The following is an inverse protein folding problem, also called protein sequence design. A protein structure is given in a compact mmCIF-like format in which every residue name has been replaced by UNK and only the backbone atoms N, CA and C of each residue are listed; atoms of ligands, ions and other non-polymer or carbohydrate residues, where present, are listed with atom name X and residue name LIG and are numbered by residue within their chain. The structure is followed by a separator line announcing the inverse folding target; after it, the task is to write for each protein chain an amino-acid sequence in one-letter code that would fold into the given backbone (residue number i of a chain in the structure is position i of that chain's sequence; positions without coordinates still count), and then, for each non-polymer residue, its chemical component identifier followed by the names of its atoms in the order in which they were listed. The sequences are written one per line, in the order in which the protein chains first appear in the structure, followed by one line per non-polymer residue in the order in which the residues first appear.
data_IF_850783059903
#
_entry.id   IF_850783059903
#
_cell.length_a   1.000
_cell.length_b   1.000
_cell.length_c   1.000
_cell.angle_alpha   90.00
_cell.angle_beta   90.00
_cell.angle_gamma   90.00
#
_symmetry.space_group_name_H-M   'P 1'
#
loop_
_entity.id
_entity.type
_entity.pdbx_description
1 polymer ?
#
# COMPACT_ATOMS: atom_id res chain seq x y z
N UNK A 1 29.61 5.19 -43.94
CA UNK A 1 31.04 5.31 -43.03
C UNK A 1 30.01 5.01 -41.88
N UNK A 2 30.43 3.71 -41.99
CA UNK A 2 30.52 2.75 -40.19
C UNK A 2 32.02 2.29 -39.59
N UNK A 3 32.49 3.20 -39.21
CA UNK A 3 34.19 3.48 -39.13
C UNK A 3 33.57 3.52 -37.16
N UNK A 4 33.08 3.19 -36.28
CA UNK A 4 33.17 3.93 -34.96
C UNK A 4 32.93 2.49 -34.13
N UNK A 5 33.28 1.45 -34.43
CA UNK A 5 33.87 0.78 -33.52
C UNK A 5 35.78 0.48 -33.29
N UNK A 6 35.82 1.54 -32.73
CA UNK A 6 36.95 2.17 -31.78
C UNK A 6 36.99 0.68 -31.28
N UNK A 7 38.25 0.08 -31.38
CA UNK A 7 38.93 -1.09 -30.06
C UNK A 7 38.88 -0.61 -28.68
N UNK A 8 37.45 -1.30 -27.91
CA UNK A 8 37.59 -0.81 -26.31
C UNK A 8 38.74 -1.41 -26.10
N UNK A 9 39.51 -0.64 -25.54
CA UNK A 9 40.74 -1.41 -24.41
C UNK A 9 40.51 -2.19 -23.26
N UNK A 10 40.50 -3.05 -22.79
CA UNK A 10 40.14 -4.16 -22.17
C UNK A 10 40.06 -3.34 -20.09
N UNK A 11 40.68 -1.70 -20.33
CA UNK A 11 41.01 -0.70 -19.71
C UNK A 11 39.49 0.09 -19.36
N UNK A 12 39.04 -0.30 -20.61
CA UNK A 12 37.69 1.26 -20.80
C UNK A 12 36.38 0.36 -20.54
N UNK A 13 36.76 -1.27 -20.23
CA UNK A 13 35.73 -2.28 -20.07
C UNK A 13 35.51 -1.82 -19.14
N UNK A 14 36.73 -2.66 -17.86
CA UNK A 14 36.53 -2.15 -16.45
C UNK A 14 36.39 -1.09 -16.12
N UNK A 15 36.88 -0.08 -16.35
CA UNK A 15 36.34 1.24 -16.01
C UNK A 15 35.22 1.70 -16.12
N UNK A 16 34.28 1.49 -17.19
CA UNK A 16 32.88 1.40 -17.44
C UNK A 16 32.12 0.50 -16.30
N UNK A 17 32.40 -1.10 -16.43
CA UNK A 17 31.85 -1.73 -15.56
C UNK A 17 31.97 -1.14 -13.50
N UNK A 18 32.95 -0.62 -13.38
CA UNK A 18 33.27 0.38 -12.46
C UNK A 18 32.18 1.37 -11.85
N UNK A 19 32.32 2.22 -12.81
CA UNK A 19 31.26 3.19 -13.21
C UNK A 19 30.06 2.81 -13.44
N UNK A 20 29.36 1.94 -14.07
CA UNK A 20 28.21 1.32 -13.81
C UNK A 20 27.61 0.35 -12.21
N UNK A 21 29.06 -0.17 -11.69
CA UNK A 21 28.62 -0.52 -10.16
C UNK A 21 28.02 0.93 -9.07
N UNK A 22 28.99 1.81 -9.44
CA UNK A 22 28.53 2.84 -8.64
C UNK A 22 27.26 3.85 -8.82
N UNK A 23 27.13 3.69 -10.40
CA UNK A 23 25.48 4.05 -10.80
C UNK A 23 24.52 3.05 -9.74
N UNK A 24 24.59 1.87 -10.10
CA UNK A 24 23.61 0.98 -10.10
C UNK A 24 23.39 1.20 -8.14
N UNK A 25 24.64 0.74 -7.38
CA UNK A 25 24.79 1.23 -5.55
C UNK A 25 24.27 2.69 -5.37
N UNK A 26 24.46 3.63 -6.09
CA UNK A 26 23.80 4.60 -5.74
C UNK A 26 22.28 4.48 -6.39
N UNK A 27 21.81 4.11 -7.13
CA UNK A 27 20.07 4.16 -7.49
C UNK A 27 19.40 3.05 -6.21
N UNK A 28 20.58 2.36 -5.88
CA UNK A 28 19.72 0.98 -4.86
C UNK A 28 19.92 2.00 -3.43
N UNK A 29 20.38 2.69 -3.12
CA UNK A 29 20.98 3.34 -1.92
C UNK A 29 19.56 4.87 -2.01
N UNK A 30 19.70 5.31 -3.16
CA UNK A 30 18.45 6.75 -3.03
C UNK A 30 17.17 5.48 -3.39
N UNK A 31 17.02 4.43 -3.92
CA UNK A 31 15.84 3.36 -3.66
C UNK A 31 15.76 2.90 -2.07
N UNK A 32 16.72 2.81 -1.24
CA UNK A 32 16.36 2.37 0.18
C UNK A 32 16.07 3.82 1.05
N UNK A 33 16.49 5.05 0.65
CA UNK A 33 15.93 5.96 1.20
C UNK A 33 14.83 6.65 0.68
N UNK A 34 14.31 6.82 -0.65
CA UNK A 34 13.18 7.32 -0.82
C UNK A 34 12.25 6.34 -1.52
N UNK A 35 12.54 4.58 -1.38
CA UNK A 35 11.48 4.15 -1.35
C UNK A 35 10.85 4.34 -0.05
N UNK A 36 9.80 4.67 0.20
CA UNK A 36 8.46 4.98 0.94
C UNK A 36 8.47 3.62 1.00
N UNK A 37 8.36 3.24 1.98
CA UNK A 37 7.87 2.48 2.53
C UNK A 37 6.66 1.78 1.98
N UNK A 38 5.80 1.39 1.26
CA UNK A 38 4.63 0.91 1.14
C UNK A 38 3.70 0.47 2.52
N UNK A 39 4.45 0.65 3.71
CA UNK A 39 3.25 1.10 5.15
C UNK A 39 2.22 1.60 4.58
N UNK A 40 1.43 1.04 3.92
CA UNK A 40 -0.12 1.14 4.27
C UNK A 40 0.01 1.45 5.72
N UNK A 41 -0.50 3.10 5.84
CA UNK A 41 -0.86 3.79 7.54
C UNK A 41 -1.42 2.46 8.07
N UNK A 42 -0.84 1.29 8.72
CA UNK A 42 -1.38 0.46 9.58
C UNK A 42 -1.14 1.14 10.86
N UNK A 43 -2.04 1.84 11.21
CA UNK A 43 -2.08 2.74 12.58
C UNK A 43 -2.15 1.42 13.62
N UNK A 44 -0.81 1.10 13.97
CA UNK A 44 -0.49 0.03 15.70
C UNK A 44 -0.68 1.00 16.78
N UNK A 45 -1.82 0.83 16.94
CA UNK A 45 -2.50 1.69 18.10
C UNK A 45 -1.93 0.61 18.88
N UNK A 46 -0.85 0.46 19.42
CA UNK A 46 -0.34 -0.36 20.89
C UNK A 46 -0.78 0.52 21.98
N UNK A 47 -1.67 0.33 22.60
CA UNK A 47 -2.26 0.82 24.11
C UNK A 47 -3.01 2.33 24.25
N UNK A 48 -3.71 2.26 22.98
CA UNK A 48 -5.09 3.09 23.32
C UNK A 48 -6.77 1.79 23.40
N UNK A 49 -7.73 2.69 24.33
CA UNK A 49 -8.66 1.69 24.51
C UNK A 49 -9.19 1.64 23.10
N UNK A 50 -9.88 0.17 22.41
CA UNK A 50 -10.29 0.07 21.07
C UNK A 50 -11.30 0.82 20.76
N UNK A 51 -11.99 0.80 22.11
CA UNK A 51 -13.59 1.88 21.68
C UNK A 51 -13.27 2.91 21.39
N UNK A 52 -12.21 4.17 22.47
CA UNK A 52 -12.13 5.60 21.50
C UNK A 52 -11.27 5.73 20.52
N UNK A 53 -10.77 4.39 19.54
CA UNK A 53 -10.20 4.50 18.46
C UNK A 53 -11.48 4.29 17.53
N UNK A 54 -12.26 3.13 18.06
CA UNK A 54 -13.19 2.90 17.24
C UNK A 54 -14.38 4.13 16.94
N UNK A 55 -14.72 5.30 18.25
CA UNK A 55 -15.22 6.73 18.10
C UNK A 55 -14.46 7.39 17.36
N UNK A 56 -13.52 7.75 17.21
CA UNK A 56 -12.45 8.28 16.26
C UNK A 56 -12.81 7.86 15.15
N UNK A 57 -12.51 6.50 14.62
CA UNK A 57 -12.85 6.81 13.68
C UNK A 57 -14.11 6.54 13.08
N UNK A 58 -15.25 6.65 13.33
CA UNK A 58 -16.17 6.77 13.03
C UNK A 58 -16.64 8.52 12.85
N UNK A 59 -15.93 8.96 13.44
CA UNK A 59 -15.89 10.39 12.90
C UNK A 59 -15.11 10.63 11.59
N UNK A 60 -13.58 10.32 11.55
CA UNK A 60 -13.29 10.15 9.90
C UNK A 60 -13.46 9.95 9.01
N UNK A 61 -14.62 8.70 9.42
CA UNK A 61 -14.59 7.92 8.03
C UNK A 61 -16.49 7.74 8.24
N UNK A 62 -17.09 9.17 7.82
CA UNK A 62 -18.82 9.51 8.01
C UNK A 62 -19.17 9.05 7.32
N UNK A 63 -18.55 8.35 5.68
CA UNK A 63 -19.46 7.52 5.31
C UNK A 63 -19.71 6.27 5.60
N UNK A 64 -21.20 5.74 5.29
CA UNK A 64 -21.52 4.47 5.84
C UNK A 64 -21.96 3.05 5.08
N UNK A 65 -21.97 3.68 3.54
CA UNK A 65 -22.21 2.93 2.45
C UNK A 65 -20.72 3.14 1.37
N UNK A 66 -20.73 2.16 0.96
CA UNK A 66 -19.33 2.01 0.08
C UNK A 66 -20.43 0.87 -0.93
N UNK A 67 -20.23 1.76 -2.14
CA UNK A 67 -20.47 1.16 -3.08
C UNK A 67 -19.40 0.69 -4.33
N UNK A 68 -19.24 -0.82 -4.41
CA UNK A 68 -17.67 -1.48 -4.97
C UNK A 68 -18.14 -2.26 -6.30
N UNK A 69 -18.00 -2.22 -7.00
CA UNK A 69 -18.26 -2.83 -8.41
C UNK A 69 -19.70 -3.14 -8.60
N UNK A 70 -20.73 -2.10 -8.37
CA UNK A 70 -22.16 -2.44 -8.17
C UNK A 70 -22.58 -3.40 -6.80
N UNK A 71 -22.07 -3.48 -6.18
CA UNK A 71 -22.20 -4.47 -4.56
C UNK A 71 -22.54 -3.10 -3.53
N UNK A 72 -23.44 -2.91 -3.14
CA UNK A 72 -23.10 -2.28 -1.75
C UNK A 72 -23.10 -2.55 -0.45
N UNK A 73 -22.01 -2.48 0.37
CA UNK A 73 -21.54 -2.80 1.62
C UNK A 73 -21.79 -1.89 2.69
N UNK A 74 -22.40 -1.88 4.03
CA UNK A 74 -22.65 -1.25 4.78
C UNK A 74 -21.78 -1.54 6.20
N UNK A 75 -21.78 -0.16 7.12
CA UNK A 75 -21.02 -0.44 8.51
C UNK A 75 -21.51 -1.21 9.04
N UNK A 76 -20.70 -1.96 9.95
CA UNK A 76 -21.09 -3.39 10.59
C UNK A 76 -20.81 -4.77 9.71
N UNK A 77 -21.15 -4.83 8.33
CA UNK A 77 -20.81 -5.62 7.81
C UNK A 77 -19.51 -6.33 7.70
N UNK A 78 -19.25 -8.12 8.11
CA UNK A 78 -18.15 -8.50 8.03
C UNK A 78 -17.48 -8.52 6.11
N UNK A 79 -16.15 -8.29 6.25
CA UNK A 79 -16.21 -8.16 4.53
C UNK A 79 -14.32 -8.98 4.64
N UNK A 80 -14.60 -9.68 3.28
CA UNK A 80 -13.19 -9.70 2.68
C UNK A 80 -12.53 -8.95 2.12
N UNK A 81 -11.22 -8.50 1.99
CA UNK A 81 -10.69 -7.75 0.82
C UNK A 81 -9.65 -8.25 0.36
N UNK A 82 -9.30 -8.31 -0.81
CA UNK A 82 -8.23 -8.72 -1.92
C UNK A 82 -7.21 -7.03 -2.13
N UNK A 83 -6.26 -7.12 -1.56
CA UNK A 83 -5.97 -5.96 -2.25
C UNK A 83 -5.08 -6.23 -3.64
N UNK A 84 -4.37 -5.23 -4.60
CA UNK A 84 -3.75 -5.34 -5.92
C UNK A 84 -2.27 -6.51 -5.64
N UNK A 85 -1.75 -6.22 -4.45
CA UNK A 85 -0.86 -6.82 -3.73
C UNK A 85 -0.70 -8.36 -3.25
N UNK A 86 -2.32 -8.87 -3.78
CA UNK A 86 -2.83 -10.21 -3.23
C UNK A 86 -3.13 -10.32 -1.85
N UNK A 87 -2.82 -9.64 -1.12
CA UNK A 87 -3.18 -9.43 0.32
C UNK A 87 -4.66 -9.14 1.25
N UNK A 88 -4.76 -10.66 1.54
CA UNK A 88 -6.25 -10.54 2.36
C UNK A 88 -6.29 -9.98 3.30
N UNK A 89 -6.86 -9.26 4.00
CA UNK A 89 -7.56 -8.66 4.78
C UNK A 89 -9.05 -9.17 5.42
N UNK A 90 -9.57 -9.43 6.42
CA UNK A 90 -10.84 -9.93 7.06
C UNK A 90 -11.01 -9.24 8.17
N UNK A 91 -12.40 -8.86 8.17
CA UNK A 91 -12.86 -7.79 9.36
C UNK A 91 -13.96 -7.22 8.55
N UNK A 92 -14.41 -5.98 9.94
CA UNK A 92 -15.59 -5.49 10.02
C UNK A 92 -15.32 -4.05 9.27
N UNK A 93 -16.25 -3.66 8.72
CA UNK A 93 -16.34 -2.64 7.84
C UNK A 93 -16.82 -1.42 8.42
N UNK A 94 -15.77 -0.74 9.25
CA UNK A 94 -16.09 0.80 9.77
C UNK A 94 -16.85 1.82 8.97
N UNK A 95 -15.84 1.90 7.44
CA UNK A 95 -16.98 2.66 7.08
C UNK A 95 -15.95 3.53 5.86
N UNK A 96 -16.12 4.35 5.07
CA UNK A 96 -15.58 5.66 3.93
C UNK A 96 -14.99 6.87 4.32
N UNK A 97 -13.94 7.08 4.15
CA UNK A 97 -13.40 8.60 3.91
C UNK A 97 -13.86 9.68 2.57
N UNK A 98 -13.92 10.94 2.93
CA UNK A 98 -13.96 11.42 1.63
C UNK A 98 -12.92 11.73 0.35
N UNK A 99 -11.81 11.05 0.81
CA UNK A 99 -10.52 10.70 0.58
C UNK A 99 -10.43 9.00 -0.32
N UNK A 100 -11.40 8.43 -0.58
CA UNK A 100 -11.23 7.23 -0.47
C UNK A 100 -10.73 6.42 0.08
N UNK A 101 -10.28 6.53 1.37
CA UNK A 101 -9.83 5.46 2.63
C UNK A 101 -11.20 4.51 2.80
N UNK A 102 -11.09 3.26 2.89
CA UNK A 102 -11.82 2.86 3.43
C UNK A 102 -11.39 2.22 4.93
N UNK A 103 -11.85 1.80 6.30
CA UNK A 103 -11.39 1.63 7.70
C UNK A 103 -11.90 0.29 7.89
N UNK A 104 -11.54 -0.50 8.13
CA UNK A 104 -11.68 -1.66 8.67
C UNK A 104 -10.85 -2.40 9.46
N UNK A 105 -11.76 -2.62 10.88
CA UNK A 105 -11.82 -3.68 11.95
C UNK A 105 -11.19 -4.91 11.79
N UNK A 106 -10.14 -5.24 11.85
CA UNK A 106 -9.91 -6.87 12.40
C UNK A 106 -9.88 -6.74 14.04
N UNK A 107 -9.74 -8.41 14.37
CA UNK A 107 -9.65 -8.52 15.81
C UNK A 107 -8.63 -8.27 16.47
N UNK A 108 -7.39 -7.71 15.93
CA UNK A 108 -6.27 -7.17 16.89
C UNK A 108 -5.86 -5.92 16.24
N UNK A 109 -6.39 -5.06 15.27
CA UNK A 109 -5.97 -3.89 14.62
C UNK A 109 -7.10 -3.24 13.95
N UNK A 110 -6.91 -1.98 13.82
CA UNK A 110 -7.56 -0.92 13.00
C UNK A 110 -6.86 -0.95 11.48
N UNK A 111 -7.58 -0.75 10.62
CA UNK A 111 -6.48 -0.92 9.38
C UNK A 111 -7.23 -0.18 8.44
N UNK A 112 -6.60 0.87 7.85
CA UNK A 112 -7.04 1.89 6.62
C UNK A 112 -6.24 1.59 5.86
N UNK A 113 -7.10 1.49 4.57
CA UNK A 113 -6.87 0.67 3.08
C UNK A 113 -7.44 2.03 2.31
N UNK A 114 -6.55 2.37 0.90
CA UNK A 114 -6.97 3.20 0.29
C UNK A 114 -7.86 2.12 -0.54
N UNK A 115 -9.59 2.43 -1.33
CA UNK A 115 -10.50 1.83 -2.21
C UNK A 115 -9.30 1.95 -3.44
N UNK A 116 -8.42 2.28 -4.42
CA UNK A 116 -7.68 2.23 -5.54
C UNK A 116 -6.81 1.10 -5.59
N UNK A 117 -6.60 0.94 -4.22
CA UNK A 117 -5.62 -0.23 -3.96
C UNK A 117 -6.20 -1.92 -3.83
N UNK A 118 -7.63 -1.52 -3.78
CA UNK A 118 -8.09 -2.99 -3.68
C UNK A 118 -8.37 -3.54 -5.14
N UNK A 119 -8.42 -4.78 -5.44
CA UNK A 119 -8.74 -5.64 -6.31
C UNK A 119 -10.43 -6.31 -5.98
N UNK A 120 -10.69 -6.97 -5.05
CA UNK A 120 -12.24 -7.67 -4.52
C UNK A 120 -12.13 -7.17 -3.03
N UNK A 121 -13.90 -7.01 -2.97
CA UNK A 121 -14.26 -6.86 -2.06
C UNK A 121 -15.40 -7.82 -1.72
N UNK A 122 -15.49 -8.42 -0.77
CA UNK A 122 -17.06 -9.80 -1.09
C UNK A 122 -17.12 -9.75 0.45
N UNK A 123 -18.25 -9.74 0.58
CA UNK A 123 -19.31 -10.26 1.62
C UNK A 123 -19.03 -10.88 2.56
N UNK A 124 -18.71 -11.41 3.66
CA UNK A 124 -19.23 -12.42 4.57
C UNK A 124 -20.41 -12.32 5.08
N UNK A 125 -21.34 -12.92 5.14
CA UNK A 125 -22.94 -13.16 5.48
C UNK A 125 -22.67 -14.25 7.04
#
# INVERSE_FOLDING_TARGET
MLNGFLALSLRDVFLAACIAYVIFAGIRFLQGLFGTREQEPGFKVRNMDMADVYEKCKELFPIQNLTFHGKEFTRGMRIKIVTIQKKIIEGELIGMNKVNLICIRTPNQIIAHQLEKIEEIIGLD
#
